data_IF_817574520855
#
_entry.id   IF_817574520855
#
_cell.length_a   1.000
_cell.length_b   1.000
_cell.length_c   1.000
_cell.angle_alpha   90.00
_cell.angle_beta   90.00
_cell.angle_gamma   90.00
#
_symmetry.space_group_name_H-M   'P 1'
#
loop_
_entity.id
_entity.type
_entity.pdbx_description
1 polymer ?
#
# COMPACT_ATOMS: atom_id res chain seq x y z
N UNK A 1 -19.43 -21.36 5.74
CA UNK A 1 -18.65 -20.98 5.08
C UNK A 1 -17.83 -19.58 5.93
N UNK A 2 -16.49 -20.33 6.46
CA UNK A 2 -16.03 -19.54 7.26
C UNK A 2 -14.90 -18.21 6.50
N UNK A 3 -15.46 -17.08 7.09
CA UNK A 3 -14.59 -15.71 6.55
C UNK A 3 -13.47 -15.83 7.37
N UNK A 4 -12.19 -16.30 6.68
CA UNK A 4 -11.06 -15.92 7.69
C UNK A 4 -11.11 -14.40 7.95
N UNK A 5 -11.03 -13.79 8.90
CA UNK A 5 -11.22 -12.19 9.12
C UNK A 5 -9.68 -11.65 9.20
N UNK A 6 -8.94 -12.33 8.49
CA UNK A 6 -7.16 -11.70 8.70
C UNK A 6 -6.53 -10.81 7.85
N UNK A 7 -7.52 -10.27 6.58
CA UNK A 7 -6.65 -9.84 5.75
C UNK A 7 -7.11 -8.74 5.00
N UNK A 8 -7.97 -7.54 6.55
CA UNK A 8 -8.46 -6.72 5.83
C UNK A 8 -7.76 -5.58 6.57
N UNK A 9 -7.78 -4.63 5.44
CA UNK A 9 -7.35 -2.93 5.98
C UNK A 9 -8.55 -2.26 6.20
N UNK A 10 -8.33 -1.29 6.91
CA UNK A 10 -9.19 -0.42 7.51
C UNK A 10 -8.49 1.12 6.76
N UNK A 11 -8.64 1.16 5.39
CA UNK A 11 -8.39 2.54 4.94
C UNK A 11 -9.56 3.49 5.12
N UNK A 12 -9.50 4.75 6.52
CA UNK A 12 -10.00 5.68 7.13
C UNK A 12 -9.41 7.01 6.10
N UNK A 13 -10.19 7.11 4.65
CA UNK A 13 -10.23 8.33 4.49
C UNK A 13 -11.14 9.67 4.93
N UNK A 14 -10.51 10.26 5.19
CA UNK A 14 -10.42 11.89 5.71
C UNK A 14 -10.43 12.88 4.71
N UNK A 15 -11.79 12.11 3.60
CA UNK A 15 -12.00 13.44 2.66
C UNK A 15 -13.03 14.43 3.61
N UNK A 16 -12.14 16.12 3.49
CA UNK A 16 -13.02 16.74 3.64
C UNK A 16 -14.03 16.69 4.67
N UNK A 17 -14.34 17.42 6.02
CA UNK A 17 -15.03 17.98 6.88
C UNK A 17 -16.41 17.15 7.44
N UNK A 18 -17.24 16.53 6.60
CA UNK A 18 -18.26 16.35 6.78
C UNK A 18 -18.80 14.56 6.78
N UNK A 19 -18.13 13.82 6.46
CA UNK A 19 -18.59 12.12 6.51
C UNK A 19 -17.54 11.63 6.27
N UNK A 20 -17.70 10.78 6.88
CA UNK A 20 -16.50 9.64 7.44
C UNK A 20 -16.80 8.59 6.47
N UNK A 21 -16.21 8.25 5.29
CA UNK A 21 -16.32 7.09 4.74
C UNK A 21 -14.93 6.01 4.67
N UNK A 22 -15.58 5.15 5.26
CA UNK A 22 -14.98 3.78 5.70
C UNK A 22 -14.63 2.87 3.83
N UNK A 23 -13.48 2.88 3.70
CA UNK A 23 -13.34 1.52 2.19
C UNK A 23 -12.79 0.28 3.00
N UNK A 24 -13.39 -0.48 3.03
CA UNK A 24 -12.59 -1.86 3.28
C UNK A 24 -12.04 -2.66 1.77
N UNK A 25 -10.61 -2.19 1.75
CA UNK A 25 -9.77 -3.37 0.97
C UNK A 25 -9.13 -4.55 0.68
N UNK A 26 -9.71 -5.36 0.31
CA UNK A 26 -9.25 -6.97 0.59
C UNK A 26 -8.53 -7.66 -0.12
N UNK A 27 -7.14 -8.13 0.18
CA UNK A 27 -6.09 -9.22 -0.46
C UNK A 27 -5.03 -8.52 0.18
N UNK A 28 -4.68 -7.87 1.11
CA UNK A 28 -2.78 -8.13 1.37
C UNK A 28 -3.39 -9.12 2.40
N UNK A 29 -2.08 -9.44 3.07
CA UNK A 29 -1.94 -10.80 3.97
C UNK A 29 -1.11 -10.08 5.16
N UNK A 30 -1.90 -9.81 6.52
CA UNK A 30 -1.20 -9.09 7.50
C UNK A 30 -1.79 -10.21 9.04
N UNK A 31 -1.19 -10.33 9.66
CA UNK A 31 -1.18 -11.63 10.19
C UNK A 31 -0.96 -10.77 11.89
N UNK A 32 0.20 -10.61 11.86
CA UNK A 32 1.16 -10.50 13.75
C UNK A 32 1.56 -8.65 13.60
N UNK A 33 1.78 -8.09 12.28
CA UNK A 33 1.76 -6.55 12.52
C UNK A 33 1.85 -5.63 11.70
N UNK A 34 1.80 -4.57 12.39
CA UNK A 34 0.96 -3.17 11.51
C UNK A 34 1.73 -2.86 10.29
N UNK A 35 1.28 -2.90 9.24
CA UNK A 35 1.71 -2.51 8.24
C UNK A 35 1.27 -0.91 8.03
N UNK A 36 2.47 0.32 6.62
CA UNK A 36 2.30 1.36 6.27
C UNK A 36 1.21 0.97 5.24
N UNK A 37 0.53 1.98 5.36
CA UNK A 37 -0.04 2.58 4.32
C UNK A 37 -0.31 3.76 3.69
N UNK A 38 -0.21 4.12 2.61
CA UNK A 38 0.04 5.33 2.15
C UNK A 38 -0.86 6.02 0.84
N UNK A 39 -1.37 7.51 0.85
CA UNK A 39 -2.30 7.21 -0.55
C UNK A 39 -1.22 7.90 -1.33
N UNK A 40 -1.73 7.60 -2.61
CA UNK A 40 -0.88 8.09 -3.83
C UNK A 40 -0.93 9.96 -3.78
N UNK A 41 -0.10 10.60 -4.63
CA UNK A 41 -0.37 12.15 -4.82
C UNK A 41 -1.09 12.69 -5.67
N UNK A 42 -1.53 12.00 -6.42
CA UNK A 42 -2.69 12.14 -7.37
C UNK A 42 -3.88 11.67 -6.86
N UNK A 43 -3.96 10.53 -5.40
CA UNK A 43 -5.13 10.62 -4.40
C UNK A 43 -6.16 9.57 -5.45
N UNK A 44 -5.46 8.80 -6.41
CA UNK A 44 -6.11 7.41 -7.64
C UNK A 44 -6.08 6.54 -6.56
N UNK A 45 -4.76 5.87 -5.71
CA UNK A 45 -4.18 4.58 -5.34
C UNK A 45 -4.21 4.92 -3.93
N UNK A 46 -4.59 3.94 -3.08
CA UNK A 46 -3.89 3.48 -2.09
C UNK A 46 -2.75 2.67 -2.25
N UNK A 47 -1.91 2.88 -0.90
CA UNK A 47 -0.59 2.15 -1.03
C UNK A 47 -0.38 1.33 0.19
N UNK A 48 -0.07 0.08 0.05
CA UNK A 48 0.14 -0.47 1.74
C UNK A 48 1.48 -1.86 1.33
N UNK A 49 1.80 -2.29 2.49
CA UNK A 49 3.12 -2.82 2.77
C UNK A 49 2.05 -4.62 3.28
N UNK A 50 2.89 -5.14 2.89
CA UNK A 50 2.54 -6.63 3.37
C UNK A 50 3.77 -7.50 4.01
N UNK A 51 3.36 -8.38 4.66
CA UNK A 51 3.64 -8.98 5.79
C UNK A 51 4.76 -10.16 4.42
N UNK A 52 4.64 -10.52 3.54
CA UNK A 52 5.07 -11.40 2.54
C UNK A 52 5.59 -10.81 1.68
N UNK A 53 6.51 -9.44 1.68
CA UNK A 53 6.97 -8.81 1.44
C UNK A 53 6.89 -7.85 0.09
N UNK A 54 5.76 -7.81 -0.02
CA UNK A 54 4.80 -7.44 -1.48
C UNK A 54 4.68 -6.00 -0.55
N UNK A 55 4.41 -5.13 -1.42
CA UNK A 55 3.46 -3.72 -1.64
C UNK A 55 2.76 -3.60 -2.79
N UNK A 56 1.43 -3.18 -2.71
CA UNK A 56 0.15 -3.71 -3.36
C UNK A 56 -0.29 -2.23 -3.52
N UNK A 57 -0.92 -1.68 -4.67
CA UNK A 57 -1.24 -0.73 -4.83
C UNK A 57 -3.11 -0.70 -5.76
N UNK A 58 -4.04 -0.17 -4.88
CA UNK A 58 -5.07 -0.34 -5.43
C UNK A 58 -5.88 0.93 -5.71
N UNK A 59 -6.52 0.92 -6.53
CA UNK A 59 -7.33 1.96 -7.50
C UNK A 59 -8.53 2.13 -6.62
N UNK A 60 -8.63 3.56 -6.34
CA UNK A 60 -9.70 3.98 -5.49
C UNK A 60 -10.77 3.84 -5.76
N UNK A 61 -11.03 4.03 -6.87
CA UNK A 61 -12.54 4.09 -8.09
C UNK A 61 -12.96 2.70 -7.54
N UNK A 62 -12.01 2.46 -8.38
CA UNK A 62 -12.16 0.46 -9.00
C UNK A 62 -12.27 -0.47 -7.90
N UNK A 63 -11.70 -0.26 -6.39
CA UNK A 63 -11.27 -0.92 -5.39
C UNK A 63 -10.53 -1.81 -5.72
N UNK A 64 -9.90 -2.00 -6.34
CA UNK A 64 -9.41 -3.08 -7.54
C UNK A 64 -7.60 -3.27 -7.04
N UNK A 65 -6.86 -4.38 -6.99
CA UNK A 65 -5.49 -4.05 -7.31
C UNK A 65 -5.05 -4.12 -8.38
N UNK A 66 -4.14 -2.75 -8.81
CA UNK A 66 -4.05 -2.97 -9.99
C UNK A 66 -2.26 -3.11 -10.55
N UNK A 67 -1.23 -3.15 -9.38
CA UNK A 67 -0.37 -3.33 -9.25
C UNK A 67 0.39 -4.31 -8.00
N UNK A 68 1.38 -4.68 -7.92
CA UNK A 68 2.56 -5.81 -6.78
C UNK A 68 4.15 -5.05 -6.81
N UNK A 69 4.33 -4.86 -5.94
CA UNK A 69 5.88 -4.27 -6.12
C UNK A 69 6.19 -5.48 -5.06
N UNK A 70 7.07 -6.09 -5.34
CA UNK A 70 8.52 -7.12 -4.45
C UNK A 70 9.41 -6.41 -4.08
N UNK A 71 9.06 -6.22 -2.20
CA UNK A 71 10.37 -5.02 -1.43
C UNK A 71 11.52 -6.15 -1.10
N UNK A 72 11.07 -7.34 -0.56
CA UNK A 72 11.99 -7.83 -0.10
C UNK A 72 11.46 -9.94 -0.72
N UNK A 73 12.15 -10.39 0.48
CA UNK A 73 11.85 -11.89 0.22
C UNK A 73 10.56 -12.34 1.08
N UNK A 74 10.01 -13.40 0.37
CA UNK A 74 8.94 -13.60 0.64
C UNK A 74 8.17 -13.89 2.80
N UNK A 75 9.55 -13.64 3.43
CA UNK A 75 9.54 -13.53 4.66
C UNK A 75 10.07 -11.82 5.29
N UNK A 76 9.73 -11.27 4.25
CA UNK A 76 10.08 -10.16 4.67
C UNK A 76 8.80 -9.19 5.23
N UNK A 77 8.45 -8.21 6.04
CA UNK A 77 7.44 -7.29 6.19
C UNK A 77 7.58 -6.00 5.90
N UNK A 78 7.29 -5.37 5.32
CA UNK A 78 6.93 -4.22 4.92
C UNK A 78 6.70 -3.19 5.84
N UNK A 79 6.88 -2.06 6.79
CA UNK A 79 6.47 -1.74 7.96
C UNK A 79 5.94 -0.12 7.78
N UNK A 80 6.62 0.36 6.64
CA UNK A 80 7.02 1.99 6.44
C UNK A 80 6.96 1.96 4.67
N UNK A 81 5.57 3.11 4.47
CA UNK A 81 5.78 3.16 2.66
C UNK A 81 5.30 5.09 2.92
N UNK A 82 6.13 5.62 2.10
CA UNK A 82 6.16 6.49 1.83
C UNK A 82 6.43 7.41 0.48
N UNK A 83 5.57 8.26 0.24
CA UNK A 83 5.51 8.86 -1.25
C UNK A 83 6.39 10.23 -1.18
N UNK A 84 7.30 10.35 -1.80
CA UNK A 84 7.95 11.78 -2.46
C UNK A 84 7.52 12.46 -3.61
N UNK A 85 6.75 13.03 -3.71
CA UNK A 85 5.65 13.86 -4.58
C UNK A 85 6.95 14.80 -6.00
N UNK A 86 7.49 15.19 -5.54
CA UNK A 86 8.63 15.86 -6.01
C UNK A 86 9.14 15.39 -7.29
N UNK A 87 9.47 14.25 -7.16
CA UNK A 87 10.40 13.56 -7.78
C UNK A 87 9.49 12.09 -8.44
N UNK A 88 8.06 12.09 -8.14
CA UNK A 88 7.28 10.36 -8.68
C UNK A 88 7.78 9.36 -7.72
N UNK A 89 8.61 9.25 -6.65
CA UNK A 89 9.38 8.27 -6.19
C UNK A 89 8.50 8.00 -4.63
N UNK A 90 8.97 6.57 -4.48
CA UNK A 90 8.17 5.70 -3.74
C UNK A 90 9.49 5.45 -2.87
N UNK A 91 9.31 5.34 -1.51
CA UNK A 91 10.46 4.88 -0.30
C UNK A 91 9.22 3.74 0.15
N UNK A 92 9.81 2.75 0.65
CA UNK A 92 9.81 1.58 1.15
C UNK A 92 10.85 0.86 2.03
N UNK A 93 10.52 0.49 3.96
CA UNK A 93 11.34 0.26 4.42
C UNK A 93 10.80 -1.18 5.18
N UNK A 94 11.65 -2.36 4.93
CA UNK A 94 11.37 -3.78 5.42
C UNK A 94 11.82 -4.30 6.71
N UNK A 95 11.65 -5.38 6.94
CA UNK A 95 12.22 -5.81 8.73
C UNK A 95 13.52 -6.82 8.05
N UNK A 96 13.59 -7.70 6.52
CA UNK A 96 14.54 -7.77 6.04
C UNK A 96 14.86 -7.49 4.70
N UNK A 97 15.84 -6.32 4.77
CA UNK A 97 15.93 -5.85 3.30
C UNK A 97 16.67 -4.36 3.79
N UNK A 98 17.31 -3.13 2.90
CA UNK A 98 17.66 -1.87 2.95
C UNK A 98 16.28 -1.09 2.55
N UNK A 99 16.17 -0.19 3.33
CA UNK A 99 15.15 1.34 2.29
C UNK A 99 15.60 0.79 0.92
N UNK A 100 14.27 0.99 0.16
CA UNK A 100 14.30 0.56 -1.34
C UNK A 100 13.64 2.29 -1.90
N UNK A 101 14.01 3.14 -2.52
CA UNK A 101 13.79 3.92 -3.50
C UNK A 101 12.85 3.38 -5.31
N UNK A 102 11.66 3.69 -5.11
CA UNK A 102 11.06 3.19 -6.67
C UNK A 102 11.19 4.60 -7.13
N UNK A 103 11.52 4.45 -8.50
CA UNK A 103 11.13 5.98 -9.14
C UNK A 103 10.81 5.12 -10.23
N UNK A 104 9.87 5.78 -11.67
CA UNK A 104 9.71 5.55 -12.49
C UNK A 104 8.33 4.19 -12.33
N UNK A 105 7.64 3.68 -13.87
CA UNK A 105 6.76 2.83 -14.36
C UNK A 105 6.50 1.71 -13.55
N UNK A 106 7.58 1.85 -12.25
CA UNK A 106 6.89 0.43 -11.72
C UNK A 106 5.64 0.23 -10.99
N UNK A 107 4.82 1.53 -11.06
CA UNK A 107 4.37 1.81 -10.12
C UNK A 107 2.79 2.87 -10.84
N UNK A 108 1.57 3.01 -10.97
CA UNK A 108 0.94 3.71 -11.80
C UNK A 108 0.93 5.35 -12.29
N UNK A 109 1.16 5.49 -11.12
CA UNK A 109 1.77 6.90 -11.28
C UNK A 109 2.93 7.43 -11.47
N UNK A 110 3.84 6.26 -11.28
CA UNK A 110 5.78 6.37 -11.74
C UNK A 110 5.97 7.30 -12.90
N UNK A 111 5.00 7.32 -13.90
CA UNK A 111 5.30 8.15 -14.93
C UNK A 111 5.65 9.43 -15.30
N UNK A 112 7.03 9.71 -15.80
CA UNK A 112 7.84 11.38 -15.18
C UNK A 112 7.20 12.89 -15.97
#
# INVERSE_FOLDING_TARGET
MSCKSHDIIFVVIIVQCTSLHTLTILGHKNKDYKVGIALSPTDAYVVSGSEEGKIYFWDLMTQEIVTSLQHGTDKSVVYAIDFFDEHSCLLSAGSVGNVKLWKGSNWPDGDP
#
